data_IF_280843715431
#
_entry.id   IF_280843715431
#
_cell.length_a   1.000
_cell.length_b   1.000
_cell.length_c   1.000
_cell.angle_alpha   90.00
_cell.angle_beta   90.00
_cell.angle_gamma   90.00
#
_symmetry.space_group_name_H-M   'P 1'
#
loop_
_entity.id
_entity.type
_entity.pdbx_description
1 polymer ?
#
# COMPACT_ATOMS: atom_id res chain seq x y z
N UNK A 1 -0.49 36.57 19.91
CA UNK A 1 -0.64 34.52 19.35
C UNK A 1 0.88 34.76 18.57
N UNK A 2 1.60 33.50 18.51
CA UNK A 2 2.49 33.07 18.13
C UNK A 2 1.85 32.64 16.81
N UNK A 3 3.00 32.90 15.47
CA UNK A 3 2.59 32.35 14.15
C UNK A 3 3.63 31.76 13.92
N UNK A 4 3.25 30.16 13.42
CA UNK A 4 4.05 29.29 13.07
C UNK A 4 5.08 29.58 11.75
N UNK A 5 5.97 29.31 11.63
CA UNK A 5 6.72 29.60 10.33
C UNK A 5 6.24 28.46 9.28
N UNK A 6 6.22 28.17 8.21
CA UNK A 6 5.54 27.11 7.33
C UNK A 6 6.92 26.26 7.29
N UNK A 7 7.91 26.60 7.95
CA UNK A 7 9.37 25.75 7.49
C UNK A 7 9.33 24.78 8.89
N UNK A 8 8.26 25.18 10.05
CA UNK A 8 8.62 24.38 10.82
C UNK A 8 6.88 23.52 11.27
N UNK A 9 6.64 23.48 10.03
CA UNK A 9 5.08 22.49 9.69
C UNK A 9 5.47 21.44 8.73
N UNK A 10 5.13 20.40 8.78
CA UNK A 10 4.98 19.27 7.84
C UNK A 10 4.10 19.32 6.73
N UNK A 11 4.31 19.16 5.78
CA UNK A 11 3.16 18.33 4.66
C UNK A 11 3.15 17.13 4.65
N UNK A 12 2.21 16.68 4.24
CA UNK A 12 1.92 15.41 4.17
C UNK A 12 1.61 14.94 2.25
N UNK A 13 1.70 14.18 2.09
CA UNK A 13 0.73 13.89 0.14
C UNK A 13 0.30 12.59 0.36
N UNK A 14 -0.53 12.22 0.13
CA UNK A 14 -1.11 10.57 0.20
C UNK A 14 -1.67 10.29 -1.68
N UNK A 15 -1.04 9.49 -1.88
CA UNK A 15 -1.76 9.03 -3.39
C UNK A 15 -2.66 7.74 -2.98
N UNK A 16 -3.39 7.00 -4.08
CA UNK A 16 -4.21 5.61 -3.81
C UNK A 16 -4.24 5.15 -4.95
N UNK A 17 -4.12 3.59 -5.14
CA UNK A 17 -3.92 3.18 -6.13
C UNK A 17 -5.10 2.26 -6.25
N UNK A 18 -5.80 1.87 -6.95
CA UNK A 18 -7.01 0.69 -6.54
C UNK A 18 -6.31 -0.58 -7.78
N UNK A 19 -6.57 -2.08 -7.14
CA UNK A 19 -6.50 -3.07 -7.92
C UNK A 19 -7.05 -4.29 -7.50
N UNK A 20 -7.28 -5.04 -8.20
CA UNK A 20 -8.40 -6.07 -8.05
C UNK A 20 -7.07 -7.43 -7.93
N UNK A 21 -7.14 -7.87 -6.63
CA UNK A 21 -6.16 -9.62 -6.84
C UNK A 21 -6.87 -10.34 -5.87
N UNK A 22 -6.07 -11.57 -5.14
CA UNK A 22 -6.82 -12.53 -4.54
C UNK A 22 -5.44 -12.75 -3.16
N UNK A 23 -6.25 -13.25 -2.37
CA UNK A 23 -4.93 -13.50 -1.27
C UNK A 23 -5.74 -15.09 -0.89
N UNK A 24 -5.05 -16.08 -0.58
CA UNK A 24 -5.18 -17.37 0.38
C UNK A 24 -4.69 -17.00 1.63
N UNK A 25 -5.92 -17.23 2.78
CA UNK A 25 -5.49 -17.03 4.00
C UNK A 25 -6.39 -17.76 4.96
N UNK A 26 -6.02 -18.47 5.80
CA UNK A 26 -6.63 -19.43 6.25
C UNK A 26 -6.92 -20.73 5.69
N UNK A 27 -6.22 -20.80 4.64
CA UNK A 27 -6.62 -21.87 3.62
C UNK A 27 -7.69 -21.37 2.26
N UNK A 28 -8.23 -20.10 2.54
CA UNK A 28 -9.20 -19.93 1.78
C UNK A 28 -8.67 -18.54 0.72
N UNK A 29 -9.23 -18.75 -0.13
CA UNK A 29 -8.91 -17.87 -1.26
C UNK A 29 -10.35 -16.95 -1.42
N UNK A 30 -9.73 -15.55 -1.30
CA UNK A 30 -11.08 -14.48 -1.44
C UNK A 30 -9.97 -13.51 -2.15
N UNK A 31 -10.92 -12.94 -3.42
CA UNK A 31 -10.55 -11.81 -4.14
C UNK A 31 -11.16 -10.29 -4.24
N UNK A 32 -10.35 -9.29 -3.61
CA UNK A 32 -11.08 -8.56 -3.30
C UNK A 32 -10.52 -7.04 -4.43
N UNK A 33 -11.94 -5.93 -4.38
CA UNK A 33 -11.04 -4.67 -4.66
C UNK A 33 -10.12 -4.44 -3.65
N UNK A 34 -8.93 -3.81 -3.87
CA UNK A 34 -7.95 -3.37 -2.77
C UNK A 34 -8.01 -1.84 -3.20
N UNK A 35 -7.74 -1.13 -2.20
CA UNK A 35 -7.25 0.28 -2.39
C UNK A 35 -6.09 0.37 -1.22
N UNK A 36 -4.61 1.53 -1.87
CA UNK A 36 -3.62 0.90 -1.43
C UNK A 36 -3.12 2.24 -1.72
N UNK A 37 -2.72 3.09 -0.43
CA UNK A 37 -2.36 4.47 0.22
C UNK A 37 -0.79 4.47 0.32
N UNK A 38 0.16 5.50 -0.25
CA UNK A 38 1.23 5.82 0.51
C UNK A 38 1.36 7.07 0.66
N UNK A 39 1.63 7.47 1.55
CA UNK A 39 2.35 8.72 2.07
C UNK A 39 3.64 9.39 2.19
N UNK A 40 3.60 10.07 1.94
CA UNK A 40 5.27 10.94 1.89
C UNK A 40 4.77 12.09 2.35
N UNK A 41 6.29 12.59 3.44
CA UNK A 41 6.28 13.86 4.76
C UNK A 41 6.93 14.46 4.24
N UNK A 42 7.20 16.25 3.96
CA UNK A 42 8.12 16.73 3.47
C UNK A 42 7.62 18.42 4.46
N UNK A 43 8.83 19.38 4.47
CA UNK A 43 8.72 20.57 5.23
C UNK A 43 7.83 21.20 4.47
N UNK A 44 6.47 21.85 4.68
CA UNK A 44 5.58 23.09 4.54
C UNK A 44 6.38 24.23 3.58
N UNK A 45 7.61 24.52 3.59
CA UNK A 45 8.04 25.38 3.04
C UNK A 45 8.60 25.03 1.40
N UNK A 46 8.00 23.77 1.29
CA UNK A 46 8.18 23.69 0.05
C UNK A 46 7.53 23.61 -0.81
N UNK A 47 7.75 24.21 -2.21
CA UNK A 47 6.59 23.66 -3.15
C UNK A 47 5.75 22.75 -3.48
N UNK A 48 6.56 21.25 -3.50
CA UNK A 48 5.72 19.54 -3.35
C UNK A 48 6.89 19.19 -2.45
N UNK A 49 6.35 18.14 -2.22
CA UNK A 49 7.54 17.49 -1.23
C UNK A 49 7.79 16.24 -2.31
N UNK A 50 7.12 16.12 -3.16
CA UNK A 50 7.69 15.14 -4.50
C UNK A 50 6.43 15.79 -5.49
N UNK A 51 6.89 15.13 -7.15
CA UNK A 51 5.59 15.03 -7.87
C UNK A 51 4.46 13.85 -7.50
N UNK A 52 3.30 14.09 -7.45
CA UNK A 52 2.20 12.99 -7.34
C UNK A 52 2.61 11.75 -8.38
N UNK A 53 2.65 12.26 -9.17
CA UNK A 53 2.55 11.14 -10.60
C UNK A 53 3.67 10.06 -10.46
N UNK A 54 4.70 10.58 -10.04
CA UNK A 54 5.87 9.95 -9.90
C UNK A 54 5.87 8.94 -8.68
N UNK A 55 4.97 9.41 -7.43
CA UNK A 55 4.47 8.35 -6.36
C UNK A 55 3.41 7.73 -6.83
N UNK A 56 2.40 8.06 -7.69
CA UNK A 56 1.76 6.74 -8.28
C UNK A 56 2.27 6.19 -9.29
N UNK A 57 2.89 6.55 -9.99
CA UNK A 57 3.66 5.77 -11.24
C UNK A 57 4.86 4.09 -10.19
N UNK A 58 5.37 4.96 -9.14
CA UNK A 58 6.10 3.82 -8.48
C UNK A 58 5.13 2.68 -7.75
N UNK A 59 4.32 3.32 -6.90
CA UNK A 59 3.27 2.59 -6.53
C UNK A 59 2.43 1.70 -6.96
N UNK A 60 2.35 2.13 -8.70
CA UNK A 60 1.63 1.57 -9.29
C UNK A 60 2.04 0.44 -10.16
N UNK A 61 3.29 0.29 -10.39
CA UNK A 61 4.62 -0.51 -11.10
C UNK A 61 4.72 -1.47 -9.79
N UNK A 62 4.85 -0.84 -8.64
CA UNK A 62 5.14 -2.36 -7.37
C UNK A 62 3.88 -3.20 -7.35
N UNK A 63 2.75 -2.78 -7.69
CA UNK A 63 1.47 -3.81 -7.63
C UNK A 63 0.89 -4.20 -9.18
N UNK A 64 1.61 -3.66 -10.56
CA UNK A 64 1.42 -4.41 -11.24
C UNK A 64 1.19 -5.82 -11.31
N UNK A 65 2.15 -6.53 -10.54
CA UNK A 65 2.68 -8.01 -10.67
C UNK A 65 1.76 -8.82 -9.84
N UNK A 66 0.73 -7.83 -9.15
CA UNK A 66 -0.49 -8.61 -8.07
C UNK A 66 -1.85 -8.68 -8.66
N UNK A 67 -1.59 -7.75 -10.09
CA UNK A 67 -3.25 -7.75 -10.65
C UNK A 67 -3.87 -9.36 -11.04
N UNK A 68 -4.83 -9.49 -10.94
CA UNK A 68 -5.17 -10.43 -11.50
C UNK A 68 -5.03 -12.05 -11.05
N UNK A 69 -3.76 -12.28 -9.57
CA UNK A 69 -2.91 -12.91 -9.06
C UNK A 69 -3.63 -13.34 -7.74
N UNK A 70 -3.70 -14.29 -7.16
CA UNK A 70 -4.07 -14.82 -5.83
C UNK A 70 -2.38 -14.85 -5.25
N UNK A 71 -2.28 -14.00 -3.89
CA UNK A 71 -1.20 -14.33 -3.57
C UNK A 71 -1.35 -15.44 -2.27
N UNK A 72 -0.15 -16.31 -2.64
CA UNK A 72 -0.61 -17.35 -1.66
C UNK A 72 0.95 -17.54 -0.94
N UNK A 73 1.03 -18.53 0.09
CA UNK A 73 2.39 -19.20 0.73
C UNK A 73 2.12 -20.13 -0.06
N UNK A 74 0.94 -21.38 -0.52
CA UNK A 74 1.19 -22.72 -1.04
C UNK A 74 0.90 -22.35 -2.58
N UNK A 75 1.28 -23.17 -3.32
CA UNK A 75 0.63 -23.03 -4.39
C UNK A 75 -0.03 -24.27 -4.62
N UNK A 76 -1.12 -23.73 -4.76
CA UNK A 76 -2.72 -24.83 -5.24
C UNK A 76 -3.31 -24.80 -6.50
N UNK A 77 -2.19 -24.11 -7.47
CA UNK A 77 -3.02 -24.06 -8.76
C UNK A 77 -3.76 -23.12 -9.05
N UNK A 78 -4.15 -22.79 -10.15
CA UNK A 78 -4.67 -21.68 -10.89
C UNK A 78 -6.61 -21.65 -10.24
N UNK A 79 -6.86 -20.58 -9.71
CA UNK A 79 -7.93 -20.05 -9.02
C UNK A 79 -8.89 -19.50 -9.33
N UNK A 80 -10.16 -19.87 -10.47
CA UNK A 80 -10.58 -18.86 -10.79
C UNK A 80 -10.12 -17.71 -11.83
N UNK A 81 -9.30 -18.65 -12.69
CA UNK A 81 -8.48 -17.35 -13.77
C UNK A 81 -7.55 -16.56 -13.07
N UNK A 82 -7.63 -16.83 -11.41
CA UNK A 82 -5.80 -16.24 -10.99
C UNK A 82 -5.09 -17.18 -10.88
N UNK A 83 -3.84 -16.83 -11.45
CA UNK A 83 -3.28 -17.41 -11.49
C UNK A 83 -2.37 -17.12 -10.11
N UNK A 84 -1.23 -18.43 -9.47
CA UNK A 84 -0.89 -17.91 -7.84
C UNK A 84 0.19 -17.11 -8.30
N UNK A 85 0.96 -16.09 -7.58
CA UNK A 85 1.80 -15.66 -6.65
C UNK A 85 2.69 -15.99 -5.44
N UNK A 86 3.48 -17.02 -5.58
CA UNK A 86 3.87 -17.44 -4.29
C UNK A 86 4.86 -16.81 -3.25
N UNK A 87 4.31 -16.55 -2.44
CA UNK A 87 5.50 -15.97 -1.03
C UNK A 87 5.95 -16.89 -0.16
N UNK A 88 6.80 -16.15 0.66
CA UNK A 88 7.13 -16.91 1.83
C UNK A 88 7.09 -17.25 2.84
N UNK A 89 5.72 -16.26 3.08
CA UNK A 89 4.44 -16.15 3.81
C UNK A 89 3.49 -15.83 3.58
N UNK A 90 1.93 -16.21 4.39
CA UNK A 90 0.56 -16.08 4.33
C UNK A 90 0.69 -14.26 3.87
N UNK A 91 -0.25 -14.28 2.45
CA UNK A 91 -0.19 -12.74 2.37
C UNK A 91 -1.52 -12.09 3.53
N UNK A 92 -1.35 -11.83 4.75
CA UNK A 92 -2.55 -11.25 5.40
C UNK A 92 -2.38 -10.29 4.77
N UNK A 93 -3.49 -8.74 5.22
CA UNK A 93 -2.92 -7.78 4.83
C UNK A 93 -1.99 -7.02 5.54
N UNK A 94 -1.59 -7.10 7.45
CA UNK A 94 -0.42 -7.10 7.57
C UNK A 94 0.60 -7.05 6.77
N UNK A 95 0.72 -8.35 6.27
CA UNK A 95 1.94 -8.72 5.71
C UNK A 95 2.21 -8.08 4.45
N UNK A 96 0.83 -7.73 3.79
CA UNK A 96 1.15 -7.11 2.50
C UNK A 96 1.74 -5.78 2.59
N UNK A 97 1.05 -4.97 3.27
CA UNK A 97 1.48 -3.83 3.60
C UNK A 97 2.93 -3.58 4.34
N UNK A 98 3.39 -4.92 4.96
CA UNK A 98 4.98 -5.00 5.28
C UNK A 98 5.84 -5.04 3.62
N UNK A 99 5.32 -5.60 2.44
CA UNK A 99 5.97 -6.14 1.66
C UNK A 99 6.17 -4.20 0.88
N UNK A 100 5.32 -4.11 0.83
CA UNK A 100 5.04 -2.45 0.16
C UNK A 100 5.91 -1.24 0.85
N UNK A 101 5.97 -1.54 1.91
CA UNK A 101 6.43 -1.01 2.48
C UNK A 101 8.25 -0.74 2.87
N UNK A 102 8.54 -2.34 2.73
CA UNK A 102 9.77 -2.46 2.68
C UNK A 102 10.51 -2.09 0.59
N UNK A 103 9.67 -2.79 0.03
CA UNK A 103 10.08 -1.94 -1.24
C UNK A 103 9.75 -0.62 -1.67
N UNK A 104 9.01 -0.11 -1.21
CA UNK A 104 8.56 1.62 -1.72
C UNK A 104 9.23 2.68 -0.99
N UNK A 105 10.28 2.02 0.21
CA UNK A 105 10.74 3.23 1.09
C UNK A 105 12.66 2.83 0.64
N UNK A 106 12.58 2.11 -0.40
CA UNK A 106 13.54 1.85 -0.85
C UNK A 106 13.85 3.01 -2.55
N UNK A 107 12.71 2.86 -2.55
CA UNK A 107 12.67 4.15 -4.06
C UNK A 107 12.06 5.60 -3.60
N UNK A 108 11.30 5.78 -3.15
CA UNK A 108 10.79 7.08 -2.16
C UNK A 108 11.33 7.58 -0.81
N UNK A 109 11.78 8.83 -0.87
CA UNK A 109 12.60 9.62 0.18
C UNK A 109 11.04 10.09 1.15
N UNK A 110 11.56 10.47 2.19
CA UNK A 110 9.93 10.69 3.08
C UNK A 110 8.69 9.86 3.54
N UNK A 111 9.17 8.27 3.31
CA UNK A 111 7.89 7.94 3.37
C UNK A 111 7.27 8.08 4.53
N UNK A 112 6.04 7.84 5.21
CA UNK A 112 5.31 7.58 6.46
C UNK A 112 4.72 6.70 6.83
N UNK A 113 3.63 6.22 5.52
CA UNK A 113 2.54 5.60 5.88
C UNK A 113 2.47 4.95 4.98
N UNK A 114 1.75 3.45 5.03
CA UNK A 114 1.45 2.59 3.68
C UNK A 114 0.02 2.08 4.40
N UNK A 115 -0.83 2.10 3.58
CA UNK A 115 -2.36 1.47 3.88
C UNK A 115 -2.65 1.10 2.92
N UNK A 116 -3.38 0.01 3.87
CA UNK A 116 -3.88 -1.41 2.55
C UNK A 116 -5.32 -1.48 2.90
N UNK A 117 -6.13 -1.05 2.00
CA UNK A 117 -7.91 -1.06 2.59
C UNK A 117 -8.17 -2.06 1.37
N UNK A 118 -8.82 -3.30 2.80
CA UNK A 118 -9.44 -4.44 1.52
C UNK A 118 -11.09 -4.17 1.67
N UNK A 119 -11.76 -4.28 0.52
CA UNK A 119 -13.52 -3.87 0.82
C UNK A 119 -13.78 -5.34 0.55
N UNK A 120 -14.15 -6.06 2.13
CA UNK A 120 -14.79 -7.24 2.44
C UNK A 120 -16.46 -7.70 1.72
N UNK A 121 -16.75 -6.09 1.95
CA UNK A 121 -18.21 -6.72 1.43
C UNK A 121 -18.89 -5.26 1.18
N UNK A 122 -19.79 -5.20 0.17
CA UNK A 122 -20.42 -3.96 -0.11
C UNK A 122 -20.36 -3.37 0.81
N UNK A 123 -20.54 -2.68 2.06
CA UNK A 123 -20.54 -1.78 2.64
C UNK A 123 -19.51 -1.58 3.70
N UNK A 124 -18.82 -2.82 3.31
CA UNK A 124 -17.68 -2.84 4.41
C UNK A 124 -15.59 -2.62 3.99
N UNK A 125 -14.81 -2.48 4.71
CA UNK A 125 -14.16 -2.88 4.51
C UNK A 125 -13.03 -2.27 5.62
N UNK A 126 -11.92 -3.52 5.91
CA UNK A 126 -10.76 -3.13 6.49
C UNK A 126 -9.40 -2.13 6.10
N UNK A 127 -9.02 -1.85 6.91
CA UNK A 127 -7.67 -1.18 7.06
C UNK A 127 -6.40 -1.18 7.76
N UNK A 128 -5.60 -1.80 7.26
CA UNK A 128 -4.41 -1.85 8.05
C UNK A 128 -3.58 -0.72 7.59
N UNK A 129 -2.87 -0.29 8.78
CA UNK A 129 -1.82 0.85 8.14
C UNK A 129 -0.37 1.01 9.24
N UNK A 130 0.43 0.71 8.38
CA UNK A 130 2.29 0.79 8.30
C UNK A 130 2.36 2.47 8.54
N UNK A 131 3.35 2.85 9.73
CA UNK A 131 3.30 4.29 9.60
C UNK A 131 4.79 3.91 10.49
N UNK A 132 5.80 5.20 10.60
CA UNK A 132 7.07 5.02 11.28
C UNK A 132 6.60 5.53 12.72
N UNK A 133 7.39 5.84 13.61
CA UNK A 133 6.44 5.78 15.03
C UNK A 133 6.81 7.13 14.80
N UNK A 134 5.89 7.91 15.89
CA UNK A 134 6.34 9.75 16.25
C UNK A 134 7.87 9.41 16.67
N UNK A 135 8.64 10.85 16.56
CA UNK A 135 9.61 10.52 17.31
C UNK A 135 9.62 12.58 17.71
#
# INVERSE_FOLDING_TARGET
MAVVSPAALQLTMTVAIHVRFAHRVDGLIHSHPWSVEATVQGPADVDKVMPADDLEATLARLLEPWRGKYLTNVDVGEWKGYEPLVWDREPTVEEIARRLWIQLDQQVQGLVEIGVIESTEFDRSRVVRLSRPLT
#
